data_IF_411452370466
#
_entry.id   IF_411452370466
#
_cell.length_a   1.000
_cell.length_b   1.000
_cell.length_c   1.000
_cell.angle_alpha   90.00
_cell.angle_beta   90.00
_cell.angle_gamma   90.00
#
_symmetry.space_group_name_H-M   'P 1'
#
loop_
_entity.id
_entity.type
_entity.pdbx_description
1 polymer ?
#
# COMPACT_ATOMS: atom_id res chain seq x y z
N UNK A 1 -22.47 -2.76 -6.31
CA UNK A 1 -22.00 -1.57 -6.96
C UNK A 1 -20.32 -1.94 -7.51
N UNK A 2 -20.51 -1.32 -8.42
CA UNK A 2 -18.92 -1.47 -9.24
C UNK A 2 -18.22 0.00 -8.78
N UNK A 3 -17.08 -0.11 -7.96
CA UNK A 3 -16.54 1.13 -7.32
C UNK A 3 -16.73 2.21 -7.94
N UNK A 4 -16.43 2.35 -9.78
CA UNK A 4 -16.72 3.73 -10.65
C UNK A 4 -18.61 4.19 -10.01
N UNK A 5 -19.53 3.47 -9.91
CA UNK A 5 -20.85 3.91 -9.30
C UNK A 5 -20.83 4.64 -8.19
N UNK A 6 -20.04 4.30 -7.12
CA UNK A 6 -20.27 5.24 -5.52
C UNK A 6 -19.95 6.33 -6.01
N UNK A 7 -19.58 7.23 -6.49
CA UNK A 7 -19.92 9.13 -6.57
C UNK A 7 -21.08 9.21 -6.71
N UNK A 8 -21.59 8.42 -7.75
CA UNK A 8 -22.95 8.83 -8.54
C UNK A 8 -24.04 8.21 -7.42
N UNK A 9 -23.76 7.47 -6.35
CA UNK A 9 -24.68 7.17 -5.42
C UNK A 9 -24.19 7.72 -4.51
N UNK A 10 -22.76 8.35 -4.18
CA UNK A 10 -23.20 9.48 -2.77
C UNK A 10 -23.84 10.67 -3.16
N UNK A 11 -23.59 11.31 -4.42
CA UNK A 11 -24.23 12.21 -5.17
C UNK A 11 -25.64 12.10 -4.66
N UNK A 12 -26.52 11.06 -5.35
CA UNK A 12 -27.82 10.71 -4.74
C UNK A 12 -28.67 10.53 -3.62
N UNK A 13 -27.39 9.96 -2.49
CA UNK A 13 -27.83 9.88 -1.14
C UNK A 13 -27.80 11.47 0.05
N UNK A 14 -26.74 12.41 -0.83
CA UNK A 14 -26.73 13.41 -0.27
C UNK A 14 -26.45 13.37 0.98
N UNK A 15 -25.64 13.33 1.73
CA UNK A 15 -24.67 12.21 3.23
C UNK A 15 -24.55 13.61 3.58
N UNK A 16 -25.05 14.22 5.10
CA UNK A 16 -24.71 15.04 5.56
C UNK A 16 -23.35 15.34 6.32
N UNK A 17 -23.57 13.65 6.67
CA UNK A 17 -21.69 13.15 6.89
C UNK A 17 -21.96 11.66 6.60
N UNK A 18 -20.85 11.70 6.30
CA UNK A 18 -19.75 10.42 5.80
C UNK A 18 -19.28 9.74 7.31
N UNK A 19 -19.27 8.12 8.22
CA UNK A 19 -18.84 7.88 9.41
C UNK A 19 -18.15 6.78 8.27
N UNK A 20 -16.84 6.65 8.90
CA UNK A 20 -16.11 5.32 8.51
C UNK A 20 -15.80 4.52 9.90
N UNK A 21 -16.74 3.51 10.27
CA UNK A 21 -16.27 3.26 11.50
C UNK A 21 -15.12 1.67 11.45
N UNK A 22 -13.96 1.96 10.91
CA UNK A 22 -12.99 0.80 10.60
C UNK A 22 -11.88 0.52 12.10
N UNK A 23 -11.98 -0.37 12.07
CA UNK A 23 -11.54 -0.87 13.66
C UNK A 23 -10.33 -1.51 13.42
N UNK A 24 -9.42 -1.83 11.84
CA UNK A 24 -7.95 -2.18 11.56
C UNK A 24 -7.72 -1.20 10.35
N UNK A 25 -6.45 -1.25 10.71
CA UNK A 25 -5.50 0.01 9.57
C UNK A 25 -5.56 -0.28 8.43
N UNK A 26 -6.46 0.77 7.58
CA UNK A 26 -6.40 0.27 6.27
C UNK A 26 -5.44 1.50 5.51
N UNK A 27 -4.46 0.61 5.10
CA UNK A 27 -3.39 1.27 3.89
C UNK A 27 -3.82 2.44 2.84
N UNK A 28 -5.00 2.30 2.37
CA UNK A 28 -5.59 3.14 1.30
C UNK A 28 -7.02 3.09 1.06
N UNK A 29 -7.65 3.66 1.86
CA UNK A 29 -9.24 3.85 1.52
C UNK A 29 -10.04 4.66 -0.17
N UNK A 30 -10.53 3.83 -1.38
CA UNK A 30 -10.99 4.29 -2.26
C UNK A 30 -12.24 5.17 -1.74
N UNK A 31 -13.01 5.01 -0.92
CA UNK A 31 -14.24 5.60 -0.33
C UNK A 31 -13.95 6.74 0.39
N UNK A 32 -12.74 7.00 1.06
CA UNK A 32 -12.36 8.26 1.39
C UNK A 32 -11.93 9.09 0.37
N UNK A 33 -11.54 8.47 -0.82
CA UNK A 33 -11.02 9.33 -1.80
C UNK A 33 -12.24 10.22 -2.36
N UNK A 34 -13.38 8.75 -2.53
CA UNK A 34 -14.58 9.68 -3.00
C UNK A 34 -15.42 10.59 -2.57
N UNK A 35 -15.47 10.60 -1.15
CA UNK A 35 -15.46 11.50 -0.31
C UNK A 35 -15.00 12.81 -0.33
N UNK A 36 -13.44 12.81 -0.30
CA UNK A 36 -12.94 13.43 -0.79
C UNK A 36 -13.61 14.92 -1.65
N UNK A 37 -13.26 14.26 -3.22
CA UNK A 37 -13.52 14.52 -4.01
C UNK A 37 -15.22 15.27 -4.08
N UNK A 38 -16.37 14.73 -3.46
CA UNK A 38 -17.25 15.22 -3.45
C UNK A 38 -17.38 16.60 -2.08
N UNK A 39 -16.02 16.75 -1.33
CA UNK A 39 -16.39 18.02 -0.72
C UNK A 39 -17.35 17.24 0.98
N UNK A 40 -17.63 16.16 1.30
CA UNK A 40 -18.89 15.72 1.88
C UNK A 40 -17.90 15.58 3.60
N UNK A 41 -18.82 15.75 5.12
CA UNK A 41 -18.21 15.96 6.02
C UNK A 41 -17.83 14.40 6.26
N UNK A 42 -16.62 14.33 7.29
CA UNK A 42 -16.49 12.75 7.29
C UNK A 42 -15.91 13.19 8.71
N UNK A 43 -16.39 11.98 9.18
CA UNK A 43 -15.66 11.12 10.57
C UNK A 43 -14.86 9.89 10.75
N UNK A 44 -13.91 9.62 10.73
CA UNK A 44 -12.81 8.69 10.80
C UNK A 44 -12.18 8.34 11.84
N UNK A 45 -11.84 7.19 12.12
CA UNK A 45 -10.65 6.85 13.68
C UNK A 45 -9.45 7.35 12.57
N UNK A 46 -8.53 7.26 14.03
CA UNK A 46 -7.21 7.75 13.97
C UNK A 46 -6.39 6.91 13.73
N UNK A 47 -6.60 5.78 12.56
CA UNK A 47 -6.34 5.04 12.22
C UNK A 47 -5.68 4.70 10.71
N UNK A 48 -4.65 3.89 10.23
CA UNK A 48 -4.39 3.85 9.43
C UNK A 48 -4.40 5.28 8.62
N UNK A 49 -4.54 5.04 7.35
CA UNK A 49 -4.70 6.37 6.72
C UNK A 49 -5.45 7.32 6.35
N UNK A 50 -6.32 7.26 7.38
CA UNK A 50 -7.40 8.22 7.48
C UNK A 50 -6.67 9.69 8.21
N UNK A 51 -6.18 9.59 9.28
CA UNK A 51 -5.77 10.72 10.25
C UNK A 51 -4.59 11.49 9.28
N UNK A 52 -3.42 11.12 8.47
CA UNK A 52 -2.60 11.69 8.02
C UNK A 52 -3.55 12.43 6.28
N UNK A 53 -4.85 11.88 5.95
CA UNK A 53 -5.40 12.43 4.61
C UNK A 53 -6.23 13.55 5.12
N UNK A 54 -6.92 13.10 6.27
CA UNK A 54 -7.78 14.47 6.53
C UNK A 54 -7.42 15.58 7.08
N UNK A 55 -5.96 15.65 7.67
CA UNK A 55 -5.20 16.33 8.04
C UNK A 55 -5.71 18.00 7.88
N UNK A 56 -6.05 18.95 8.98
CA UNK A 56 -6.10 19.86 8.18
C UNK A 56 -7.23 20.45 7.37
N UNK A 57 -7.95 19.71 6.97
CA UNK A 57 -9.74 19.45 5.94
C UNK A 57 -10.40 20.07 7.28
N UNK A 58 -11.10 20.82 6.85
CA UNK A 58 -12.62 21.66 8.01
C UNK A 58 -13.80 20.69 7.58
N UNK A 59 -15.09 20.65 8.37
CA UNK A 59 -15.67 19.67 8.37
C UNK A 59 -15.30 18.19 8.33
N UNK A 60 -14.19 17.95 9.07
CA UNK A 60 -13.48 16.60 9.87
C UNK A 60 -12.98 16.38 10.96
N UNK A 61 -13.56 15.08 11.11
CA UNK A 61 -13.26 14.35 12.89
C UNK A 61 -12.78 13.71 12.78
N UNK A 62 -11.20 13.33 13.37
CA UNK A 62 -11.07 12.20 13.89
C UNK A 62 -10.75 11.57 15.13
N UNK A 63 -11.02 10.66 15.38
CA UNK A 63 -11.46 10.02 16.94
C UNK A 63 -10.86 8.65 17.15
N UNK A 64 -10.29 8.70 18.24
CA UNK A 64 -9.59 7.47 18.69
C UNK A 64 -10.51 5.97 18.17
N UNK A 65 -9.70 4.85 17.92
CA UNK A 65 -10.22 4.07 17.31
C UNK A 65 -10.76 2.82 17.95
N UNK A 66 -10.87 2.92 19.50
CA UNK A 66 -11.30 2.16 20.31
C UNK A 66 -12.24 3.46 21.38
N UNK A 67 -12.87 4.02 20.90
CA UNK A 67 -13.53 5.08 21.63
C UNK A 67 -14.72 3.76 21.88
N UNK A 68 -15.38 3.76 22.97
CA UNK A 68 -17.20 3.03 23.41
C UNK A 68 -18.02 3.53 22.61
N UNK A 69 -18.98 2.74 22.61
CA UNK A 69 -20.45 3.02 21.47
C UNK A 69 -20.61 4.47 22.14
N UNK A 70 -21.02 4.68 23.59
CA UNK A 70 -21.38 5.39 24.56
C UNK A 70 -20.49 6.65 23.78
N UNK A 71 -19.35 6.54 23.77
CA UNK A 71 -18.46 8.20 23.84
C UNK A 71 -18.43 8.16 22.15
N UNK A 72 -18.67 7.60 21.57
CA UNK A 72 -19.22 7.86 19.61
C UNK A 72 -20.73 8.65 19.99
N UNK A 73 -21.60 7.97 20.84
CA UNK A 73 -23.32 7.99 20.74
C UNK A 73 -23.14 10.05 21.47
N UNK A 74 -22.24 10.26 21.76
CA UNK A 74 -22.25 11.68 22.66
C UNK A 74 -21.45 12.44 21.76
N UNK A 75 -20.41 11.96 21.33
CA UNK A 75 -19.94 12.82 20.23
C UNK A 75 -20.66 12.86 18.81
N UNK A 76 -21.39 12.39 18.27
CA UNK A 76 -22.54 12.57 17.31
C UNK A 76 -23.69 13.48 17.43
N UNK A 77 -23.84 13.68 19.03
CA UNK A 77 -25.02 14.24 19.45
C UNK A 77 -24.40 15.73 19.61
N UNK A 78 -23.19 15.71 19.94
CA UNK A 78 -22.01 16.99 19.95
C UNK A 78 -21.95 17.72 18.74
N UNK A 79 -21.61 16.93 17.68
CA UNK A 79 -21.37 17.99 16.60
C UNK A 79 -22.75 18.18 15.73
N UNK A 80 -23.39 17.73 16.41
CA UNK A 80 -25.38 17.92 15.49
C UNK A 80 -25.53 19.05 16.10
N UNK A 81 -25.11 19.69 17.39
CA UNK A 81 -25.81 20.90 18.42
C UNK A 81 -24.63 21.64 17.92
N UNK A 82 -23.54 21.89 17.90
CA UNK A 82 -22.61 22.60 18.14
C UNK A 82 -21.98 22.90 16.31
N UNK A 83 -22.29 22.13 15.35
CA UNK A 83 -21.71 22.56 14.08
C UNK A 83 -23.37 22.56 12.97
N UNK A 84 -23.35 21.21 13.24
CA UNK A 84 -24.94 21.04 11.92
C UNK A 84 -25.77 21.77 12.19
N UNK A 85 -26.89 22.18 13.64
CA UNK A 85 -27.62 23.08 13.96
C UNK A 85 -27.36 24.79 13.70
N UNK A 86 -25.82 25.19 13.78
CA UNK A 86 -25.33 26.27 13.65
C UNK A 86 -24.86 26.86 12.51
N UNK A 87 -24.60 25.66 11.52
CA UNK A 87 -24.03 26.03 10.46
C UNK A 87 -22.33 26.55 10.55
N UNK A 88 -21.64 26.33 11.83
CA UNK A 88 -20.68 26.63 12.10
C UNK A 88 -19.49 25.53 12.03
N UNK A 89 -18.56 25.83 10.89
CA UNK A 89 -17.56 24.62 10.89
C UNK A 89 -16.70 24.39 12.24
N UNK A 90 -16.44 23.39 12.17
CA UNK A 90 -15.37 23.12 12.82
C UNK A 90 -14.04 23.42 13.07
N UNK A 91 -13.11 23.49 13.84
CA UNK A 91 -12.12 24.46 13.74
C UNK A 91 -11.06 23.03 13.06
N UNK A 92 -10.36 23.50 11.74
CA UNK A 92 -9.70 22.21 11.21
C UNK A 92 -8.56 21.41 12.47
N UNK A 93 -8.92 19.78 12.54
CA UNK A 93 -8.19 18.98 12.90
C UNK A 93 -6.51 19.46 12.45
N UNK A 94 -5.95 20.20 13.00
CA UNK A 94 -4.05 19.64 13.24
C UNK A 94 -3.77 18.72 14.03
N UNK A 95 -2.94 18.05 13.49
CA UNK A 95 -2.44 17.21 14.74
C UNK A 95 -1.82 17.84 15.29
N UNK A 96 -1.50 17.58 16.86
CA UNK A 96 -0.39 17.81 17.85
C UNK A 96 0.95 16.93 16.66
N UNK A 97 1.66 17.83 16.86
CA UNK A 97 3.08 17.13 16.07
C UNK A 97 3.21 16.08 16.18
N UNK A 98 3.63 15.52 15.02
CA UNK A 98 4.05 14.06 14.82
C UNK A 98 4.85 13.68 16.09
N UNK A 99 5.51 13.31 16.76
CA UNK A 99 6.77 12.93 17.03
C UNK A 99 7.38 12.18 16.17
N UNK A 100 7.77 12.79 15.17
CA UNK A 100 8.98 12.29 14.43
C UNK A 100 10.08 11.29 14.53
N UNK A 101 10.43 11.34 15.67
CA UNK A 101 11.08 10.44 16.65
C UNK A 101 10.98 9.51 15.88
N UNK A 102 10.26 8.95 14.98
CA UNK A 102 10.20 7.05 14.86
C UNK A 102 9.67 7.35 12.99
N UNK A 103 9.22 8.66 12.59
CA UNK A 103 9.23 8.25 11.10
C UNK A 103 10.01 9.50 10.45
N UNK A 104 11.08 10.29 10.89
CA UNK A 104 12.15 10.88 9.98
C UNK A 104 12.56 9.61 9.35
N UNK A 105 12.15 9.02 8.00
CA UNK A 105 12.73 7.91 7.33
C UNK A 105 14.42 8.60 6.96
N UNK A 106 15.49 8.32 7.78
CA UNK A 106 17.10 8.29 8.19
C UNK A 106 16.82 8.98 5.63
N UNK A 107 18.06 9.73 5.83
CA UNK A 107 18.30 10.21 4.50
C UNK A 107 19.18 8.91 4.36
N UNK A 108 18.53 7.39 3.21
CA UNK A 108 19.04 6.69 2.72
C UNK A 108 19.37 6.42 1.81
N UNK A 109 20.91 6.30 1.64
CA UNK A 109 21.45 6.31 0.85
C UNK A 109 20.87 5.38 -0.63
N UNK A 110 21.10 6.05 -2.23
CA UNK A 110 19.96 5.15 -3.16
C UNK A 110 20.40 4.14 -3.22
N UNK A 111 21.45 3.30 -2.26
CA UNK A 111 22.10 1.62 -2.44
C UNK A 111 21.83 0.88 -1.59
N UNK A 112 20.97 2.00 -0.24
CA UNK A 112 20.27 1.33 1.17
C UNK A 112 20.27 -0.49 1.20
N UNK A 113 18.87 -0.76 0.34
CA UNK A 113 18.40 -2.19 0.06
C UNK A 113 19.60 -2.70 -0.52
N UNK A 114 20.70 -2.56 -1.14
CA UNK A 114 21.80 -3.39 -1.60
C UNK A 114 23.00 -3.55 -0.43
N UNK A 115 22.73 -2.78 -0.02
CA UNK A 115 24.42 -2.67 1.11
C UNK A 115 23.85 -2.52 2.71
N UNK A 116 23.08 -1.86 3.05
CA UNK A 116 22.62 -1.51 4.51
C UNK A 116 21.27 -2.68 5.29
N UNK A 117 20.49 -2.95 4.36
CA UNK A 117 19.53 -3.52 4.64
C UNK A 117 19.37 -4.75 5.24
N UNK A 118 20.48 -5.41 4.74
CA UNK A 118 20.74 -7.23 5.60
C UNK A 118 22.05 -6.57 6.27
N UNK A 119 22.66 -5.39 6.85
CA UNK A 119 23.44 -5.12 7.84
C UNK A 119 23.04 -5.11 9.35
N UNK A 120 23.96 -6.37 9.71
CA UNK A 120 23.74 -6.45 11.17
C UNK A 120 22.39 -7.68 11.34
N UNK A 121 21.99 -8.31 10.42
CA UNK A 121 21.27 -9.65 10.00
C UNK A 121 21.97 -10.70 10.47
N UNK A 122 21.91 -11.79 11.44
CA UNK A 122 22.76 -12.68 11.25
C UNK A 122 22.90 -13.51 9.83
N UNK A 123 24.10 -14.30 9.56
CA UNK A 123 23.91 -14.79 8.18
C UNK A 123 24.06 -16.18 8.35
N UNK A 124 22.28 -16.05 7.82
CA UNK A 124 21.57 -17.59 8.20
C UNK A 124 22.19 -18.84 7.13
N UNK A 125 22.98 -19.51 7.87
CA UNK A 125 23.39 -20.84 7.23
C UNK A 125 22.31 -21.70 6.58
N UNK A 126 22.23 -22.12 5.61
CA UNK A 126 21.07 -22.37 4.67
C UNK A 126 20.77 -23.99 6.08
N UNK A 127 19.66 -23.71 7.03
CA UNK A 127 19.39 -25.10 7.71
C UNK A 127 18.86 -26.01 6.12
N UNK A 128 19.65 -27.34 6.54
CA UNK A 128 19.88 -28.68 5.20
C UNK A 128 18.47 -28.65 5.35
N UNK A 129 17.28 -28.52 5.21
CA UNK A 129 15.80 -28.72 5.17
C UNK A 129 14.91 -27.49 3.96
N UNK A 130 15.87 -27.14 2.90
CA UNK A 130 15.08 -26.29 1.76
C UNK A 130 14.21 -27.27 1.34
N UNK A 131 13.22 -27.31 0.67
CA UNK A 131 12.52 -28.32 -0.28
C UNK A 131 13.32 -28.90 -1.51
N UNK A 132 13.35 -30.70 -1.18
CA UNK A 132 14.05 -31.44 -1.68
C UNK A 132 13.91 -30.71 -3.75
N UNK A 133 14.69 -30.80 -4.54
CA UNK A 133 15.17 -30.40 -5.69
C UNK A 133 13.58 -31.68 -6.55
N UNK A 134 13.76 -32.97 -5.66
CA UNK A 134 12.67 -33.61 -6.32
C UNK A 134 11.36 -33.24 -6.11
N UNK A 135 11.37 -33.04 -5.08
CA UNK A 135 9.54 -32.02 -4.75
C UNK A 135 9.24 -30.65 -5.43
N UNK A 136 10.85 -29.97 -5.52
CA UNK A 136 10.46 -28.85 -6.50
C UNK A 136 10.27 -29.21 -7.62
N UNK A 137 10.91 -30.01 -8.48
CA UNK A 137 10.62 -30.32 -9.76
C UNK A 137 9.30 -31.24 -9.93
N UNK A 138 8.50 -31.36 -9.26
CA UNK A 138 7.32 -32.25 -9.58
C UNK A 138 6.15 -30.80 -9.41
N UNK A 139 6.55 -30.02 -9.24
CA UNK A 139 5.85 -28.86 -8.95
C UNK A 139 6.25 -27.98 -9.94
N UNK A 140 7.29 -27.66 -10.78
CA UNK A 140 7.38 -26.98 -12.03
C UNK A 140 6.56 -26.96 -12.93
N UNK A 141 5.90 -26.14 -13.40
CA UNK A 141 4.97 -26.42 -14.75
C UNK A 141 5.99 -26.92 -16.12
N UNK A 142 5.25 -27.89 -16.26
CA UNK A 142 6.21 -28.77 -17.50
C UNK A 142 6.42 -27.99 -18.70
N UNK A 143 7.50 -28.14 -19.62
CA UNK A 143 8.00 -27.38 -20.46
C UNK A 143 6.79 -26.95 -21.44
N UNK A 144 5.68 -27.87 -21.69
CA UNK A 144 4.19 -27.63 -22.62
C UNK A 144 3.45 -26.36 -22.00
N UNK A 145 3.22 -26.23 -20.82
CA UNK A 145 2.63 -25.21 -20.10
C UNK A 145 3.34 -23.86 -20.00
N UNK A 146 4.67 -23.48 -19.92
CA UNK A 146 5.59 -22.93 -20.35
C UNK A 146 5.24 -22.18 -21.17
N UNK A 147 4.84 -20.58 -20.72
CA UNK A 147 4.96 -19.70 -22.30
C UNK A 147 5.63 -19.18 -22.96
N UNK A 148 6.96 -20.15 -22.89
CA UNK A 148 8.10 -20.12 -24.02
C UNK A 148 8.60 -21.16 -24.84
N UNK A 149 7.70 -21.68 -25.49
CA UNK A 149 7.69 -22.36 -26.66
C UNK A 149 8.41 -22.06 -27.80
N UNK A 150 9.70 -22.26 -28.17
CA UNK A 150 10.17 -22.01 -29.53
C UNK A 150 11.43 -20.73 -29.29
N UNK A 151 12.30 -20.27 -30.32
CA UNK A 151 13.36 -20.02 -30.17
C UNK A 151 13.65 -18.72 -29.25
N UNK A 152 12.55 -18.01 -28.74
CA UNK A 152 12.78 -17.07 -27.71
C UNK A 152 12.56 -17.60 -26.52
N UNK A 153 12.36 -19.01 -25.68
CA UNK A 153 12.22 -19.55 -24.64
C UNK A 153 13.39 -19.93 -24.64
N UNK A 154 13.97 -20.43 -25.80
CA UNK A 154 15.47 -20.59 -25.40
C UNK A 154 16.54 -19.77 -25.48
N UNK A 155 16.37 -19.02 -26.31
CA UNK A 155 16.87 -17.35 -25.76
C UNK A 155 16.67 -16.83 -24.72
N UNK A 156 15.64 -16.97 -23.54
CA UNK A 156 15.35 -16.39 -22.26
C UNK A 156 16.28 -17.35 -21.48
N UNK A 157 16.06 -18.87 -21.68
CA UNK A 157 16.58 -19.54 -20.83
C UNK A 157 18.15 -19.74 -21.19
N UNK A 158 18.82 -19.13 -22.16
CA UNK A 158 20.39 -19.03 -22.02
C UNK A 158 20.74 -17.47 -21.44
N UNK A 159 20.09 -16.29 -21.39
CA UNK A 159 19.82 -15.45 -20.89
C UNK A 159 19.78 -15.59 -19.16
N UNK A 160 19.06 -15.92 -18.55
CA UNK A 160 18.89 -16.59 -17.22
C UNK A 160 20.41 -17.49 -17.04
N UNK A 161 20.54 -18.75 -17.46
CA UNK A 161 21.67 -19.01 -17.54
C UNK A 161 23.15 -18.49 -17.45
N UNK A 162 22.96 -17.18 -18.39
CA UNK A 162 24.21 -16.46 -18.19
C UNK A 162 24.13 -15.41 -17.04
N UNK A 163 23.17 -15.41 -16.97
CA UNK A 163 22.98 -14.30 -15.44
C UNK A 163 23.22 -15.02 -14.11
N UNK A 164 22.97 -16.11 -14.10
CA UNK A 164 23.75 -16.81 -13.19
C UNK A 164 25.06 -17.51 -13.00
N UNK A 165 25.96 -16.71 -14.32
CA UNK A 165 27.24 -17.39 -14.64
C UNK A 165 28.16 -16.23 -13.21
N UNK A 166 28.96 -16.60 -12.61
CA UNK A 166 29.82 -15.92 -11.37
C UNK A 166 30.32 -14.37 -12.17
N UNK A 167 30.83 -14.61 -12.84
CA UNK A 167 31.64 -13.23 -13.85
C UNK A 167 30.69 -12.02 -14.17
N UNK A 168 29.29 -13.13 -14.98
CA UNK A 168 28.43 -11.93 -15.57
C UNK A 168 27.21 -11.78 -14.82
N UNK A 169 26.68 -12.08 -13.44
CA UNK A 169 26.21 -11.65 -12.69
C UNK A 169 26.53 -9.83 -12.04
N UNK A 170 27.75 -9.60 -11.71
CA UNK A 170 27.82 -8.47 -11.43
C UNK A 170 27.29 -7.45 -12.75
N UNK A 171 27.65 -7.79 -13.90
CA UNK A 171 27.36 -6.95 -15.07
C UNK A 171 26.34 -7.15 -15.65
N UNK A 172 25.30 -7.91 -15.04
CA UNK A 172 23.76 -7.94 -15.60
C UNK A 172 22.98 -7.23 -14.47
N UNK A 173 23.50 -6.56 -13.01
CA UNK A 173 23.03 -6.23 -12.12
C UNK A 173 23.16 -4.62 -12.28
N UNK A 174 24.27 -4.05 -12.70
CA UNK A 174 24.49 -2.32 -13.77
C UNK A 174 23.42 -2.17 -14.11
N UNK A 175 22.67 -2.94 -15.31
CA UNK A 175 21.55 -2.69 -16.08
C UNK A 175 20.69 -2.52 -15.77
N UNK A 176 20.51 -0.98 -16.12
CA UNK A 176 18.90 -0.64 -15.26
C UNK A 176 17.67 -1.45 -15.48
N UNK A 177 17.41 -1.53 -14.85
CA UNK A 177 16.11 -2.66 -14.76
C UNK A 177 14.93 -2.39 -15.74
N UNK A 178 14.88 -0.91 -16.27
CA UNK A 178 13.46 -0.50 -17.09
C UNK A 178 14.26 -1.40 -18.55
N UNK A 179 15.62 -2.07 -18.94
CA UNK A 179 16.16 -2.47 -19.90
C UNK A 179 15.71 -4.07 -19.65
N UNK A 180 15.96 -4.27 -18.36
CA UNK A 180 15.79 -5.66 -18.20
C UNK A 180 14.10 -6.38 -18.41
N UNK A 181 13.46 -5.14 -17.95
CA UNK A 181 11.60 -5.51 -18.05
C UNK A 181 11.65 -5.35 -20.05
N UNK A 182 12.04 -4.63 -20.43
CA UNK A 182 12.09 -4.55 -22.15
C UNK A 182 12.45 -5.93 -22.45
N UNK A 183 13.54 -6.07 -22.50
CA UNK A 183 14.15 -7.88 -23.06
C UNK A 183 13.24 -8.76 -22.87
N UNK A 184 12.87 -8.70 -21.57
CA UNK A 184 12.00 -10.34 -20.59
C UNK A 184 10.84 -9.73 -21.36
N UNK A 185 9.92 -8.68 -21.56
CA UNK A 185 8.60 -8.96 -22.32
C UNK A 185 8.56 -8.71 -23.55
N UNK A 186 9.89 -8.51 -24.32
CA UNK A 186 10.31 -8.93 -25.91
C UNK A 186 10.34 -10.59 -25.76
N UNK A 187 10.57 -11.13 -25.15
CA UNK A 187 10.91 -12.47 -25.05
C UNK A 187 9.47 -13.03 -24.77
N UNK A 188 8.94 -12.86 -23.60
CA UNK A 188 7.83 -13.42 -23.88
C UNK A 188 6.82 -13.62 -24.45
N UNK A 189 6.78 -12.62 -25.73
CA UNK A 189 5.67 -11.94 -26.42
C UNK A 189 6.10 -12.85 -28.29
#
# INVERSE_FOLDING_TARGET
YDDRDLPALLGWLQPDLVWFPAQWPETYSYTLSACLQGGWPIVAPNLGAFQERLEGRRWTWVRPWNDAAPDWLAFFEDIRSRNFATGQSPAPQIPVARSDAHFAEPQRSRDWYATDYLAGLPAHAPAGGGPERAMLAEHLPTPEESLATGARGAALSALVRLRALPVLAPIARRIPLRWQTRVKTWLRR
#
